data_IF_774835105407
#
_entry.id   IF_774835105407
#
_cell.length_a   1.000
_cell.length_b   1.000
_cell.length_c   1.000
_cell.angle_alpha   90.00
_cell.angle_beta   90.00
_cell.angle_gamma   90.00
#
_symmetry.space_group_name_H-M   'P 1'
#
loop_
_entity.id
_entity.type
_entity.pdbx_description
1 polymer ?
#
# COMPACT_ATOMS: atom_id res chain seq x y z
N UNK A 1 -13.90 0.80 9.60
CA UNK A 1 -12.94 1.26 9.18
C UNK A 1 -12.16 0.75 7.89
N UNK A 2 -11.80 1.45 6.85
CA UNK A 2 -11.14 0.96 5.43
C UNK A 2 -9.86 1.07 6.00
N UNK A 3 -9.05 0.22 5.61
CA UNK A 3 -7.33 -0.07 5.24
C UNK A 3 -7.32 -0.38 4.26
N UNK A 4 -5.79 0.66 3.45
CA UNK A 4 -5.27 -0.03 2.50
C UNK A 4 -4.04 -0.31 3.08
N UNK A 5 -3.88 -0.98 2.34
CA UNK A 5 -2.62 -2.16 2.85
C UNK A 5 -1.60 -1.97 1.61
N UNK A 6 -0.40 -1.15 1.55
CA UNK A 6 0.41 -0.55 0.43
C UNK A 6 1.94 -0.91 0.69
N UNK A 7 2.47 -2.09 -0.16
CA UNK A 7 3.80 -2.47 -0.15
C UNK A 7 4.80 -1.44 -0.63
N UNK A 8 5.87 -0.67 -0.11
CA UNK A 8 6.61 0.19 -0.96
C UNK A 8 6.89 -0.18 -2.45
N UNK A 9 6.95 0.45 -2.94
CA UNK A 9 7.57 0.48 -4.39
C UNK A 9 9.09 0.00 -4.42
N UNK A 10 9.51 0.01 -5.97
CA UNK A 10 10.76 -0.45 -6.05
C UNK A 10 11.89 0.57 -5.48
N UNK A 11 12.79 -0.22 -5.16
CA UNK A 11 13.87 0.78 -4.01
C UNK A 11 15.49 0.38 -4.62
N UNK A 12 16.29 1.34 -4.37
CA UNK A 12 17.91 0.87 -4.65
C UNK A 12 18.24 -0.66 -4.08
N UNK A 13 19.05 -1.28 -5.10
CA UNK A 13 19.55 -2.59 -4.26
C UNK A 13 20.76 -2.42 -3.77
N UNK A 14 21.23 -2.44 -2.60
CA UNK A 14 22.32 -2.39 -2.19
C UNK A 14 22.62 -4.13 -1.17
N UNK A 15 23.87 -4.35 -1.65
CA UNK A 15 24.31 -5.28 -0.93
C UNK A 15 24.09 -5.50 0.71
N UNK A 16 23.70 -6.31 1.35
CA UNK A 16 23.22 -6.53 2.49
C UNK A 16 24.13 -5.92 3.93
N UNK A 17 23.96 -4.68 4.21
CA UNK A 17 24.81 -3.68 5.03
C UNK A 17 23.47 -2.92 6.00
N UNK A 18 23.23 -3.64 6.90
CA UNK A 18 22.04 -2.94 7.77
C UNK A 18 22.07 -1.64 8.41
N UNK A 19 23.24 -1.49 8.16
CA UNK A 19 22.92 0.37 8.48
C UNK A 19 22.30 1.00 7.50
N UNK A 20 22.86 0.56 6.10
CA UNK A 20 22.41 1.49 5.16
C UNK A 20 20.72 1.19 4.33
N UNK A 21 20.59 -0.22 5.39
CA UNK A 21 19.05 -0.33 4.16
C UNK A 21 18.11 0.70 4.66
N UNK A 22 17.75 1.30 5.94
CA UNK A 22 17.05 2.07 6.56
C UNK A 22 16.98 3.42 5.76
N UNK A 23 18.28 3.89 4.82
CA UNK A 23 18.34 5.05 3.96
C UNK A 23 18.26 4.82 2.91
N UNK A 24 17.77 3.64 2.12
CA UNK A 24 17.80 3.54 1.11
C UNK A 24 16.62 3.93 0.63
N UNK A 25 16.54 4.97 -0.71
CA UNK A 25 15.58 5.38 -1.12
C UNK A 25 14.99 4.19 -2.65
N UNK A 26 13.58 4.99 -2.93
CA UNK A 26 13.27 4.69 -4.03
C UNK A 26 14.25 4.76 -5.70
N UNK A 27 14.45 3.59 -6.60
CA UNK A 27 14.15 3.71 -7.65
C UNK A 27 13.99 4.63 -8.72
N UNK A 28 14.21 4.81 -9.62
CA UNK A 28 13.80 5.24 -10.62
C UNK A 28 12.21 4.69 -11.59
N UNK A 29 12.46 3.58 -11.16
CA UNK A 29 11.19 2.46 -11.63
C UNK A 29 10.33 2.79 -10.28
N UNK A 30 10.58 2.65 -8.79
CA UNK A 30 9.75 2.87 -8.07
C UNK A 30 9.43 4.30 -7.44
N UNK A 31 9.89 5.05 -8.16
CA UNK A 31 8.81 6.83 -7.74
C UNK A 31 8.02 6.50 -9.32
N UNK A 32 8.37 6.02 -10.13
CA UNK A 32 7.37 6.00 -11.91
C UNK A 32 6.27 4.85 -10.83
N UNK A 33 6.45 3.97 -10.03
CA UNK A 33 5.50 3.18 -9.85
C UNK A 33 4.53 3.83 -8.48
N UNK A 34 4.97 4.44 -7.57
CA UNK A 34 4.16 5.63 -6.89
C UNK A 34 3.42 6.00 -7.10
N UNK A 35 3.92 7.25 -7.85
CA UNK A 35 3.19 7.99 -8.55
C UNK A 35 2.24 7.46 -9.57
N UNK A 36 2.51 6.45 -10.43
CA UNK A 36 0.80 5.66 -10.94
C UNK A 36 0.52 5.36 -10.19
N UNK A 37 0.80 4.56 -8.98
CA UNK A 37 -0.37 3.90 -8.03
C UNK A 37 -1.27 4.87 -7.48
N UNK A 38 -0.88 6.10 -6.80
CA UNK A 38 -1.67 7.19 -6.52
C UNK A 38 -2.14 7.32 -7.40
N UNK A 39 -2.18 7.85 -8.72
CA UNK A 39 -2.66 8.37 -9.75
C UNK A 39 -4.59 7.28 -10.05
N UNK A 40 -3.52 6.08 -9.70
CA UNK A 40 -4.81 5.10 -9.61
C UNK A 40 -5.58 5.26 -8.77
N UNK A 41 -5.50 5.29 -7.41
CA UNK A 41 -6.33 5.24 -6.07
C UNK A 41 -6.68 6.89 -6.23
N UNK A 42 -6.34 8.06 -7.26
CA UNK A 42 -7.46 9.37 -6.85
C UNK A 42 -8.35 8.76 -8.09
N UNK A 43 -8.14 8.39 -8.94
CA UNK A 43 -9.22 7.72 -9.97
C UNK A 43 -10.11 6.92 -9.40
N UNK A 44 -10.04 6.31 -8.50
CA UNK A 44 -10.84 5.18 -7.87
C UNK A 44 -11.47 5.84 -6.64
N UNK A 45 -11.59 7.31 -6.43
CA UNK A 45 -11.87 8.34 -5.26
C UNK A 45 -11.67 7.82 -3.88
N UNK A 46 -10.16 7.62 -3.81
CA UNK A 46 -9.74 7.05 -2.36
C UNK A 46 -9.34 8.05 -1.43
N UNK A 47 -10.09 8.94 -0.76
CA UNK A 47 -9.97 9.41 0.13
C UNK A 47 -9.42 9.23 2.04
N UNK A 48 -8.68 9.42 2.37
CA UNK A 48 -8.53 8.61 4.11
C UNK A 48 -7.79 9.48 4.90
N UNK A 49 -8.28 9.75 5.81
CA UNK A 49 -7.99 10.51 7.12
C UNK A 49 -6.46 10.39 7.55
N UNK A 50 -5.72 9.21 7.23
CA UNK A 50 -4.27 9.22 7.32
C UNK A 50 -3.67 8.57 6.89
N UNK A 51 -2.28 9.03 6.29
CA UNK A 51 -1.43 8.47 5.65
C UNK A 51 0.08 8.20 6.56
N UNK A 52 -0.17 6.73 7.08
CA UNK A 52 0.97 6.09 7.90
C UNK A 52 1.57 5.42 7.37
N UNK A 53 3.33 5.27 7.52
CA UNK A 53 4.42 5.06 6.85
C UNK A 53 5.30 4.00 7.57
N UNK A 54 5.68 2.87 7.76
CA UNK A 54 7.41 2.55 8.19
C UNK A 54 8.32 3.87 7.91
N UNK A 55 9.09 4.37 8.92
CA UNK A 55 10.41 5.38 9.20
C UNK A 55 11.14 4.78 8.39
N UNK A 56 11.20 3.56 7.37
CA UNK A 56 12.24 3.54 6.14
C UNK A 56 11.65 4.28 5.08
N UNK A 57 13.29 5.18 4.37
CA UNK A 57 13.33 5.64 3.77
C UNK A 57 12.44 5.61 2.28
N UNK A 58 12.19 4.00 1.57
CA UNK A 58 11.63 3.63 0.58
C UNK A 58 10.02 3.75 1.01
N UNK A 59 9.61 3.53 2.15
CA UNK A 59 8.25 3.43 2.22
C UNK A 59 8.05 4.90 2.60
N UNK A 60 8.18 5.96 3.39
CA UNK A 60 8.09 6.74 3.18
C UNK A 60 8.47 8.00 2.08
N UNK A 61 9.07 7.79 1.16
CA UNK A 61 9.19 8.47 0.00
C UNK A 61 7.92 7.28 -0.93
N UNK A 62 7.37 6.00 -1.27
CA UNK A 62 6.15 5.85 -1.49
C UNK A 62 4.52 6.55 -0.98
N UNK A 63 4.87 7.04 0.36
CA UNK A 63 3.78 7.53 1.19
C UNK A 63 3.35 8.99 0.42
N UNK A 64 4.97 9.34 0.81
CA UNK A 64 4.52 10.70 -0.24
C UNK A 64 4.37 10.98 -1.36
N UNK A 65 4.61 10.11 -2.07
CA UNK A 65 4.28 10.36 -3.66
C UNK A 65 2.42 9.79 -3.61
N UNK A 66 2.45 8.81 -3.30
CA UNK A 66 0.67 8.36 -3.15
C UNK A 66 -0.27 9.61 -2.16
N UNK A 67 0.24 9.94 -1.18
CA UNK A 67 -0.27 11.08 -0.82
C UNK A 67 -0.81 12.37 -1.51
N UNK A 68 0.19 12.67 -2.27
CA UNK A 68 0.41 13.93 -3.03
C UNK A 68 -0.87 13.95 -3.98
N UNK A 69 -0.59 12.24 -5.09
CA UNK A 69 -1.33 12.05 -6.14
C UNK A 69 -2.79 11.97 -5.54
N UNK A 70 -3.07 11.73 -4.55
CA UNK A 70 -4.75 11.11 -4.39
C UNK A 70 -5.21 12.57 -3.24
N UNK A 71 -4.22 13.40 -3.44
CA UNK A 71 -4.73 14.97 -2.50
C UNK A 71 -4.39 15.05 -1.35
N UNK A 72 -3.94 14.12 -0.41
CA UNK A 72 -3.97 14.17 1.18
C UNK A 72 -3.29 15.48 1.59
N UNK A 73 -3.79 16.01 2.22
CA UNK A 73 -3.42 17.98 2.56
C UNK A 73 -3.11 17.18 4.22
N UNK A 74 -3.13 15.95 4.95
CA UNK A 74 -2.51 16.03 6.47
C UNK A 74 -1.15 15.49 6.21
N UNK A 75 -0.31 15.63 7.54
CA UNK A 75 0.57 15.26 7.61
C UNK A 75 0.58 13.39 7.91
N UNK A 76 1.85 12.94 6.68
CA UNK A 76 2.32 11.84 6.72
C UNK A 76 2.68 11.45 8.21
N UNK A 77 2.31 10.26 8.83
CA UNK A 77 2.55 9.57 9.96
C UNK A 77 3.85 8.81 9.87
N UNK A 78 4.64 8.26 10.74
CA UNK A 78 6.13 7.57 10.83
C UNK A 78 5.54 6.19 11.88
N UNK A 79 5.82 4.93 11.61
CA UNK A 79 4.95 4.38 13.01
C UNK A 79 5.90 2.93 12.76
N UNK A 80 6.63 2.65 13.64
CA UNK A 80 7.49 1.53 13.79
C UNK A 80 6.33 -0.04 13.39
N UNK A 81 5.23 0.03 13.76
CA UNK A 81 4.31 -1.27 13.76
C UNK A 81 4.23 -1.48 12.18
N UNK A 82 5.01 -0.48 11.50
CA UNK A 82 4.86 -1.08 9.76
C UNK A 82 6.37 -1.34 9.48
N UNK A 83 7.29 -1.79 10.05
CA UNK A 83 8.63 -2.14 9.71
C UNK A 83 8.29 -3.51 9.55
N UNK A 84 9.71 -4.00 8.79
CA UNK A 84 10.10 -5.37 8.73
C UNK A 84 9.80 -5.81 9.93
N UNK A 85 9.26 -7.38 10.23
CA UNK A 85 9.08 -7.85 11.17
C UNK A 85 8.43 -7.47 12.50
N UNK A 86 7.29 -6.31 11.86
CA UNK A 86 7.05 -5.89 13.29
C UNK A 86 5.94 -6.57 14.14
N UNK A 87 5.72 -6.97 14.81
CA UNK A 87 4.53 -8.08 15.37
C UNK A 87 3.12 -7.45 15.04
N UNK A 88 2.26 -8.47 15.05
CA UNK A 88 0.82 -8.29 14.51
C UNK A 88 0.15 -7.28 16.00
N UNK A 89 0.61 -7.50 16.97
CA UNK A 89 0.08 -6.54 18.15
C UNK A 89 0.20 -5.64 18.06
N UNK A 90 1.54 -4.82 17.55
CA UNK A 90 2.03 -3.54 17.64
C UNK A 90 1.48 -2.82 16.44
N UNK A 91 1.27 -3.55 15.07
CA UNK A 91 -0.14 -2.96 14.17
C UNK A 91 -1.38 -2.74 14.23
N UNK A 92 -1.89 -3.84 15.39
CA UNK A 92 -3.45 -4.02 15.77
C UNK A 92 -3.59 -2.70 16.84
N UNK A 93 -2.76 -2.55 17.17
CA UNK A 93 -2.75 -0.91 18.64
C UNK A 93 -2.48 0.17 17.75
N UNK A 94 -1.87 -0.05 16.36
CA UNK A 94 -2.07 1.02 15.58
C UNK A 94 -3.39 1.71 15.15
N UNK A 95 -3.82 0.06 14.24
CA UNK A 95 -5.04 0.49 13.63
C UNK A 95 -6.58 0.66 14.87
N UNK A 96 -6.24 0.51 16.12
CA UNK A 96 -7.33 1.19 17.30
C UNK A 96 -6.78 2.38 17.46
N UNK A 97 -5.59 3.21 17.46
CA UNK A 97 -5.67 4.53 17.73
C UNK A 97 -6.08 4.96 16.83
N UNK A 98 -6.52 4.57 15.50
CA UNK A 98 -7.16 5.13 14.34
C UNK A 98 -8.49 4.60 14.26
N UNK A 99 -9.54 4.22 14.98
CA UNK A 99 -10.49 3.91 14.89
C UNK A 99 -11.21 4.82 14.90
N UNK A 100 -10.90 6.02 14.92
CA UNK A 100 -12.64 6.86 14.60
C UNK A 100 -12.39 7.10 13.25
N UNK A 101 -11.06 7.14 12.46
CA UNK A 101 -10.97 7.63 11.37
C UNK A 101 -11.79 6.34 10.28
N UNK A 102 -12.68 7.12 8.86
CA UNK A 102 -13.40 6.11 8.44
C UNK A 102 -12.35 5.18 7.10
N UNK A 103 -11.26 5.80 7.24
CA UNK A 103 -10.33 5.28 5.73
C UNK A 103 -8.96 5.26 6.65
N UNK A 104 -8.07 4.60 6.66
CA UNK A 104 -6.46 4.86 6.38
C UNK A 104 -5.24 3.99 5.35
N UNK A 105 -4.39 5.30 4.86
CA UNK A 105 -3.75 3.99 4.00
C UNK A 105 -2.28 3.92 5.23
N UNK A 106 -1.56 2.74 4.58
CA UNK A 106 -0.66 2.05 5.52
C UNK A 106 0.53 1.30 4.60
N UNK A 107 1.79 2.04 4.76
CA UNK A 107 2.85 1.75 3.86
C UNK A 107 3.94 1.11 4.47
N UNK A 108 4.06 -0.37 4.23
CA UNK A 108 4.63 -0.81 4.87
C UNK A 108 6.02 -1.93 3.88
N UNK A 109 5.73 -3.54 4.74
CA UNK A 109 7.44 -4.01 4.21
C UNK A 109 6.31 -5.73 4.23
N UNK A 110 6.97 -6.48 3.03
CA UNK A 110 6.84 -7.64 3.16
C UNK A 110 7.98 -8.32 3.62
N UNK A 111 7.92 -9.54 4.73
CA UNK A 111 6.13 -10.21 4.70
C UNK A 111 5.89 -9.73 5.75
N UNK A 112 5.58 -8.93 6.75
CA UNK A 112 4.82 -8.52 7.76
C UNK A 112 3.40 -7.76 7.20
N UNK A 113 3.62 -6.84 6.44
CA UNK A 113 2.61 -6.34 5.50
C UNK A 113 1.26 -7.14 5.14
N UNK A 114 1.93 -8.35 4.23
CA UNK A 114 1.12 -9.32 3.94
C UNK A 114 0.80 -10.41 5.15
N UNK A 115 1.23 -10.58 5.80
CA UNK A 115 0.43 -11.60 7.27
C UNK A 115 -0.16 -10.42 7.92
N UNK A 116 -0.44 -8.98 8.14
CA UNK A 116 -0.76 -8.64 8.75
C UNK A 116 -1.95 -8.48 8.35
N UNK A 117 -2.69 -8.57 6.78
CA UNK A 117 -3.23 -8.60 6.17
C UNK A 117 -4.44 -10.09 6.09
N UNK A 118 -3.46 -10.70 5.80
CA UNK A 118 -3.93 -12.31 5.91
C UNK A 118 -5.16 -12.86 7.40
N UNK A 119 -4.15 -12.07 8.49
CA UNK A 119 -4.42 -12.59 9.56
C UNK A 119 -5.69 -11.81 9.70
N UNK A 120 -6.02 -10.49 9.60
CA UNK A 120 -7.00 -9.64 9.89
C UNK A 120 -8.07 -10.47 8.62
N UNK A 121 -8.00 -10.88 7.24
CA UNK A 121 -9.28 -11.42 6.79
C UNK A 121 -9.81 -13.03 6.99
N UNK A 122 -8.77 -13.49 7.81
CA UNK A 122 -9.17 -15.30 8.20
C UNK A 122 -9.99 -15.28 9.18
N UNK A 123 -10.60 -16.01 9.22
CA UNK A 123 -10.99 -16.47 10.27
C UNK A 123 -10.72 -17.71 10.70
N UNK A 124 -9.85 -17.62 11.76
CA UNK A 124 -9.19 -18.48 12.79
C UNK A 124 -8.48 -19.70 12.12
N UNK A 125 -8.88 -20.39 11.23
CA UNK A 125 -7.48 -21.65 11.02
C UNK A 125 -6.85 -21.97 9.68
N UNK A 126 -6.80 -21.07 8.89
CA UNK A 126 -6.76 -21.33 7.48
C UNK A 126 -6.03 -19.93 7.05
N UNK A 127 -4.60 -20.25 6.70
CA UNK A 127 -3.50 -18.96 6.32
C UNK A 127 -4.42 -18.26 4.90
N UNK A 128 -4.70 -17.42 4.92
CA UNK A 128 -5.11 -16.98 3.65
C UNK A 128 -3.63 -16.20 3.24
N UNK A 129 -3.19 -16.91 1.90
CA UNK A 129 -1.98 -16.39 1.72
C UNK A 129 -2.02 -14.76 0.40
N UNK A 130 -1.87 -13.65 1.12
CA UNK A 130 -2.07 -12.50 0.11
C UNK A 130 0.01 -12.50 -0.21
N UNK A 131 -0.07 -12.33 -1.35
CA UNK A 131 1.05 -11.80 -1.35
C UNK A 131 0.94 -10.32 -2.06
N UNK A 132 1.41 -8.72 -1.35
CA UNK A 132 1.37 -7.98 -2.22
C UNK A 132 2.61 -7.68 -2.61
N UNK A 133 2.46 -7.47 -3.90
CA UNK A 133 3.89 -7.14 -4.80
C UNK A 133 4.13 -5.60 -4.79
N UNK A 134 5.61 -5.43 -4.93
CA UNK A 134 5.85 -4.12 -4.45
C UNK A 134 5.21 -3.18 -4.73
N UNK A 135 4.66 -2.27 -4.89
CA UNK A 135 3.96 -1.10 -4.75
C UNK A 135 2.25 -1.69 -5.23
N UNK A 136 2.07 -2.72 -4.55
CA UNK A 136 0.64 -3.38 -4.78
C UNK A 136 0.30 -2.17 -3.87
N UNK A 137 -1.18 -2.44 -3.94
CA UNK A 137 -2.30 -1.93 -2.88
C UNK A 137 -3.07 -3.05 -2.81
N UNK A 138 -3.91 -3.40 -1.62
CA UNK A 138 -4.77 -4.13 -0.55
C UNK A 138 -6.12 -3.46 -0.40
N UNK A 139 -7.69 -3.20 -0.55
CA UNK A 139 -8.30 -2.44 0.34
C UNK A 139 -8.72 -3.94 0.91
N UNK A 140 -8.89 -3.50 2.67
CA UNK A 140 -9.78 -3.96 3.47
C UNK A 140 -10.82 -3.36 4.20
N UNK A 141 -11.84 -3.96 4.52
CA UNK A 141 -12.79 -3.37 5.14
C UNK A 141 -12.89 -4.09 6.83
N UNK A 142 -12.74 -3.25 7.91
CA UNK A 142 -12.36 -4.23 9.26
C UNK A 142 -13.44 -3.78 9.86
N UNK A 143 -14.14 -4.45 10.63
CA UNK A 143 -15.46 -4.65 11.76
C UNK A 143 -14.56 -5.07 12.89
N UNK A 144 -14.47 -4.38 14.15
CA UNK A 144 -13.77 -4.87 14.96
C UNK A 144 -12.27 -5.68 14.59
N UNK A 145 -11.63 -6.46 14.87
CA UNK A 145 -10.61 -7.79 14.69
C UNK A 145 -10.30 -8.37 13.42
N UNK A 146 -11.80 -8.71 12.53
CA UNK A 146 -11.47 -9.01 11.53
C UNK A 146 -12.19 -7.80 10.16
N UNK A 147 -11.56 -8.13 9.16
CA UNK A 147 -11.59 -7.86 7.86
C UNK A 147 -12.37 -8.91 6.41
N UNK A 148 -12.38 -7.96 5.75
CA UNK A 148 -12.96 -8.55 4.20
C UNK A 148 -11.95 -7.77 3.38
N UNK A 149 -11.26 -8.22 2.57
CA UNK A 149 -10.68 -8.21 1.35
C UNK A 149 -11.69 -7.77 0.42
N UNK A 150 -11.22 -6.69 -0.28
CA UNK A 150 -12.35 -6.13 -0.96
C UNK A 150 -11.66 -6.16 -2.32
N UNK A 151 -10.90 -5.70 -2.80
CA UNK A 151 -9.64 -5.92 -3.64
C UNK A 151 -8.25 -5.73 -3.68
N UNK A 152 -7.41 -6.26 -4.76
CA UNK A 152 -5.73 -5.84 -4.85
C UNK A 152 -5.64 -5.12 -5.89
N UNK A 153 -4.91 -4.69 -6.00
CA UNK A 153 -4.64 -3.92 -7.20
C UNK A 153 -2.53 -3.96 -7.11
N UNK A 154 -2.67 -4.59 -8.04
CA UNK A 154 -1.14 -4.53 -8.28
C UNK A 154 -0.53 -3.78 -9.64
N UNK A 155 0.56 -3.05 -9.29
CA UNK A 155 0.80 -2.19 -10.37
C UNK A 155 0.91 -2.37 -11.99
N UNK A 156 1.14 -3.56 -12.34
CA UNK A 156 0.92 -4.48 -13.61
C UNK A 156 -0.72 -4.24 -14.51
N UNK A 157 -1.61 -4.13 -12.80
CA UNK A 157 -2.90 -3.78 -14.16
C UNK A 157 -3.16 -2.41 -13.51
N UNK A 158 -2.55 -1.40 -12.89
CA UNK A 158 -1.87 -0.02 -13.63
C UNK A 158 -1.60 0.17 -14.34
N UNK A 159 -0.77 -0.56 -14.82
CA UNK A 159 0.01 0.26 -16.02
C UNK A 159 -0.75 -0.25 -17.20
N UNK A 160 -1.48 -1.44 -17.11
CA UNK A 160 -2.45 -2.12 -18.53
C UNK A 160 -3.55 -1.39 -18.30
N UNK A 161 -3.97 -0.63 -17.34
CA UNK A 161 -5.11 0.20 -17.66
C UNK A 161 -4.83 1.71 -17.98
N UNK A 162 -3.83 2.20 -17.96
CA UNK A 162 -3.58 3.74 -18.38
C UNK A 162 -2.98 3.43 -19.50
N UNK A 163 -2.30 2.55 -20.46
CA UNK A 163 -2.04 2.12 -21.81
C UNK A 163 -3.56 2.00 -22.50
N UNK A 164 -4.52 1.34 -21.54
CA UNK A 164 -5.90 1.54 -22.17
C UNK A 164 -6.80 2.76 -22.72
N UNK A 165 -6.43 3.34 -21.89
CA UNK A 165 -7.14 4.50 -21.52
C UNK A 165 -6.31 5.93 -22.53
N UNK A 166 -5.05 5.67 -22.45
CA UNK A 166 -4.41 6.63 -23.43
C UNK A 166 -3.87 6.31 -24.75
N UNK A 167 -4.28 4.57 -24.79
CA UNK A 167 -4.49 4.24 -26.38
C UNK A 167 -5.61 4.19 -27.18
N UNK A 168 -5.81 4.56 -28.02
CA UNK A 168 -7.13 5.17 -28.77
C UNK A 168 -7.78 3.37 -28.64
N UNK A 169 -9.34 4.00 -28.36
CA UNK A 169 -10.13 2.33 -28.57
C UNK A 169 -9.45 1.57 -29.95
N UNK A 170 -9.52 0.37 -29.99
CA UNK A 170 -9.45 -0.59 -31.66
C UNK A 170 -11.35 -0.05 -31.97
N UNK A 171 -10.84 0.52 -33.54
CA UNK A 171 -12.41 -0.07 -34.18
C UNK A 171 -12.56 -1.10 -34.07
N UNK A 172 -13.60 -0.88 -33.69
CA UNK A 172 -14.73 -2.18 -33.61
C UNK A 172 -14.63 -2.56 -35.22
N UNK A 173 -14.05 -3.93 -35.14
CA UNK A 173 -14.04 -4.57 -36.91
C UNK A 173 -15.78 -4.57 -37.20
N UNK A 174 -16.44 -3.44 -37.71
CA UNK A 174 -17.56 -3.90 -38.85
C UNK A 174 -17.16 -4.98 -39.75
N UNK A 175 -17.59 -6.34 -39.56
CA UNK A 175 -17.76 -7.26 -40.48
C UNK A 175 -19.24 -8.07 -40.36
#
# INVERSE_FOLDING_TARGET
MIVYFMRHASAVRHRANSSRDEKRPLDDEGTAQAAQMGRALAGLDVDVGAVISSPLKRATQTACLVANEIGFDGRLQCSPALLPAAPMKTFRDLLHRNANLEAVLVVGHNPSLSKFLSLLISEGASESSVDLKKCAVARADLSGEMGVLKWVLPPTMVDTLLVTVNGSRPEARRG
#
